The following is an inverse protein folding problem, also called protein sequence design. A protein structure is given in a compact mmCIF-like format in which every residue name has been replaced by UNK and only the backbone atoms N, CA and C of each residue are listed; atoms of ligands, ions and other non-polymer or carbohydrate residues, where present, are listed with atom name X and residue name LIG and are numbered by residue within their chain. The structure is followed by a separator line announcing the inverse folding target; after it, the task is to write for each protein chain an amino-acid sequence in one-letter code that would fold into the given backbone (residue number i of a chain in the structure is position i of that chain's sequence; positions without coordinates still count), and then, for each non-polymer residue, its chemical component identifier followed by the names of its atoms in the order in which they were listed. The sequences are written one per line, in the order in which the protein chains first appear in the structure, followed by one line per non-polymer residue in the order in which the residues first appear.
data_IF_153873359968
#
_entry.id   IF_153873359968
#
_cell.length_a   1.000
_cell.length_b   1.000
_cell.length_c   1.000
_cell.angle_alpha   90.00
_cell.angle_beta   90.00
_cell.angle_gamma   90.00
#
_symmetry.space_group_name_H-M   'P 1'
#
loop_
_entity.id
_entity.type
_entity.pdbx_description
1 polymer ?
#
# COMPACT_ATOMS: atom_id res chain seq x y z
N UNK A 1 -4.08 -17.40 47.37
CA UNK A 1 -4.42 -15.75 47.06
C UNK A 1 -3.89 -15.57 45.67
N UNK A 2 -4.97 -15.30 44.60
CA UNK A 2 -4.61 -15.45 43.43
C UNK A 2 -4.08 -14.19 42.51
N UNK A 3 -2.59 -14.02 42.63
CA UNK A 3 -1.85 -12.75 41.90
C UNK A 3 -2.36 -12.92 40.66
N UNK A 4 -3.31 -12.13 40.27
CA UNK A 4 -3.98 -10.87 39.10
C UNK A 4 -2.29 -10.54 38.27
N UNK A 5 -2.19 -11.55 36.84
CA UNK A 5 -1.38 -10.80 36.18
C UNK A 5 -2.08 -9.71 35.20
N UNK A 6 -1.69 -8.57 35.63
CA UNK A 6 -3.07 -7.89 34.23
C UNK A 6 -1.86 -7.62 33.05
N UNK A 7 -1.86 -8.70 32.25
CA UNK A 7 -1.11 -8.06 30.87
C UNK A 7 -2.11 -6.94 30.10
N UNK A 8 -1.35 -5.41 30.66
CA UNK A 8 -1.97 -4.64 29.72
C UNK A 8 -1.48 -4.67 28.29
N UNK A 9 -2.18 -5.22 27.65
CA UNK A 9 -2.00 -5.44 26.22
C UNK A 9 -2.42 -3.79 25.45
N UNK A 10 -0.97 -3.01 25.63
CA UNK A 10 -0.65 -1.70 24.78
C UNK A 10 -1.64 -2.05 23.34
N UNK A 11 -2.38 -1.03 22.98
CA UNK A 11 -2.80 -1.55 21.51
C UNK A 11 -1.55 -0.83 20.59
N UNK A 12 -1.32 -2.01 19.72
CA UNK A 12 -0.10 -0.92 18.84
C UNK A 12 -1.14 0.08 18.05
N UNK A 13 -0.42 0.84 18.41
CA UNK A 13 -0.50 2.14 17.61
C UNK A 13 -0.27 2.29 16.33
N UNK A 14 -1.02 1.23 15.11
CA UNK A 14 -0.13 1.27 13.58
C UNK A 14 -0.44 2.82 13.85
N UNK A 15 0.56 3.42 13.78
CA UNK A 15 0.22 4.92 13.23
C UNK A 15 0.29 5.21 11.65
N UNK A 16 -1.16 5.04 11.48
CA UNK A 16 -1.67 5.15 10.54
C UNK A 16 -0.70 6.09 9.48
N UNK A 17 0.11 5.53 8.96
CA UNK A 17 1.18 6.27 7.42
C UNK A 17 0.53 7.52 6.91
N UNK A 18 1.16 8.13 6.97
CA UNK A 18 0.85 9.31 6.06
C UNK A 18 0.21 8.86 4.78
N UNK A 19 -0.82 9.57 3.70
CA UNK A 19 -1.32 8.70 2.92
C UNK A 19 -0.29 8.73 2.18
N UNK A 20 0.80 9.80 1.58
CA UNK A 20 1.65 9.69 0.68
C UNK A 20 3.04 8.92 1.19
N UNK A 21 3.02 8.27 2.12
CA UNK A 21 4.18 7.18 2.45
C UNK A 21 3.46 5.98 2.60
N UNK A 22 2.33 5.85 2.76
CA UNK A 22 1.52 4.39 2.69
C UNK A 22 0.92 4.11 0.87
N UNK A 23 1.64 5.46 -0.11
CA UNK A 23 1.54 5.41 -1.04
C UNK A 23 2.74 4.46 -1.84
N UNK A 24 3.67 5.18 -0.96
CA UNK A 24 5.21 5.18 -1.49
C UNK A 24 5.64 3.61 -1.29
N UNK A 25 5.33 3.07 -0.29
CA UNK A 25 5.38 1.69 0.20
C UNK A 25 4.85 0.84 -0.61
N UNK A 26 3.23 1.46 -1.27
CA UNK A 26 2.94 0.59 -2.54
C UNK A 26 3.25 0.64 -3.25
N UNK A 27 4.08 1.53 -3.95
CA UNK A 27 4.28 1.35 -5.14
C UNK A 27 5.83 0.90 -5.34
N UNK A 28 6.79 1.03 -4.06
CA UNK A 28 7.75 0.07 -4.25
C UNK A 28 7.63 -1.54 -4.03
N UNK A 29 6.48 -1.82 -3.43
CA UNK A 29 6.30 -3.26 -3.62
C UNK A 29 5.91 -3.48 -4.75
N UNK A 30 5.10 -3.11 -5.76
CA UNK A 30 4.82 -2.88 -7.06
C UNK A 30 6.14 -3.32 -7.60
N UNK A 31 6.99 -2.47 -7.95
CA UNK A 31 8.28 -1.50 -8.84
C UNK A 31 9.17 -3.55 -8.22
N UNK A 32 9.35 -3.79 -6.86
CA UNK A 32 10.09 -5.14 -6.79
C UNK A 32 9.00 -6.53 -7.19
N UNK A 33 8.41 -6.41 -6.78
CA UNK A 33 7.16 -7.23 -7.82
C UNK A 33 7.57 -7.63 -9.22
N UNK A 34 7.27 -6.40 -9.99
CA UNK A 34 7.23 -6.53 -11.32
C UNK A 34 9.34 -6.69 -11.25
N UNK A 35 10.24 -6.93 -10.50
CA UNK A 35 11.26 -6.66 -10.76
C UNK A 35 11.37 -8.28 -10.79
N UNK A 36 10.84 -8.75 -9.70
CA UNK A 36 11.09 -10.42 -9.90
C UNK A 36 10.45 -10.79 -11.42
N UNK A 37 8.93 -10.85 -11.56
CA UNK A 37 8.96 -11.08 -12.69
C UNK A 37 9.40 -10.83 -13.87
N UNK A 38 10.19 -9.74 -13.77
CA UNK A 38 11.31 -9.50 -14.79
C UNK A 38 12.69 -9.85 -15.18
N UNK A 39 12.82 -10.31 -13.71
CA UNK A 39 14.04 -11.07 -13.45
C UNK A 39 13.76 -12.26 -14.16
N UNK A 40 13.18 -13.29 -14.29
CA UNK A 40 12.67 -14.32 -15.13
C UNK A 40 12.27 -14.33 -16.47
N UNK A 41 12.83 -12.96 -16.86
CA UNK A 41 11.94 -12.84 -18.23
C UNK A 41 13.36 -12.37 -18.96
N UNK A 42 13.40 -12.86 -20.43
CA UNK A 42 14.41 -12.98 -21.73
C UNK A 42 14.52 -11.82 -21.76
N UNK A 43 14.72 -10.56 -21.40
CA UNK A 43 14.63 -9.37 -21.36
C UNK A 43 16.15 -8.60 -20.85
N UNK A 44 16.78 -7.92 -22.21
CA UNK A 44 17.91 -7.54 -22.12
C UNK A 44 17.89 -6.24 -20.70
N UNK A 45 18.67 -6.00 -20.23
CA UNK A 45 19.43 -4.88 -18.91
C UNK A 45 18.95 -4.22 -19.62
N UNK A 46 19.22 -3.14 -20.37
CA UNK A 46 18.47 -1.83 -21.02
C UNK A 46 16.74 -1.96 -20.62
N UNK A 47 15.97 -2.96 -21.11
CA UNK A 47 14.71 -3.06 -21.58
C UNK A 47 14.45 -3.15 -20.29
N UNK A 48 15.03 -3.76 -19.38
CA UNK A 48 14.61 -3.79 -18.22
C UNK A 48 14.97 -2.72 -17.27
N UNK A 49 15.76 -1.80 -17.26
CA UNK A 49 15.75 -0.34 -16.78
C UNK A 49 14.82 0.40 -17.27
N UNK A 50 14.89 0.56 -18.70
CA UNK A 50 13.36 1.34 -19.24
C UNK A 50 12.13 0.88 -18.74
N UNK A 51 11.71 -0.12 -18.22
CA UNK A 51 10.45 -0.34 -17.54
C UNK A 51 10.75 0.14 -15.93
N UNK A 52 11.64 -0.40 -15.82
CA UNK A 52 11.47 0.49 -13.99
C UNK A 52 11.92 1.98 -13.76
N UNK A 53 12.45 2.39 -14.69
CA UNK A 53 12.42 4.09 -14.90
C UNK A 53 10.96 4.63 -15.32
N UNK A 54 10.23 3.81 -16.08
CA UNK A 54 9.00 4.06 -16.56
C UNK A 54 7.54 4.11 -15.07
N UNK A 55 8.34 2.84 -14.15
CA UNK A 55 7.40 2.68 -13.27
C UNK A 55 7.63 3.68 -12.09
N UNK A 56 8.81 3.81 -11.59
CA UNK A 56 9.62 5.07 -11.32
C UNK A 56 8.78 6.49 -11.00
N UNK A 57 8.48 7.16 -12.37
CA UNK A 57 8.19 8.43 -13.06
C UNK A 57 6.84 8.17 -12.74
N UNK A 58 5.57 6.61 -13.03
CA UNK A 58 4.54 6.47 -12.62
C UNK A 58 4.07 7.21 -11.25
N UNK A 59 5.14 6.37 -10.10
CA UNK A 59 5.35 6.41 -8.78
C UNK A 59 5.43 8.01 -8.13
N UNK A 60 6.38 8.51 -8.89
CA UNK A 60 6.40 10.01 -8.50
C UNK A 60 5.56 10.56 -8.81
N UNK A 61 4.58 10.48 -9.88
CA UNK A 61 3.64 11.44 -10.32
C UNK A 61 2.55 11.64 -9.72
N UNK A 62 1.69 10.00 -8.88
CA UNK A 62 0.93 10.24 -8.31
C UNK A 62 1.00 10.53 -6.74
N UNK A 63 2.64 10.12 -6.40
CA UNK A 63 2.81 10.66 -5.17
C UNK A 63 2.60 12.02 -5.14
N UNK A 64 2.61 12.70 -5.72
CA UNK A 64 2.62 14.25 -6.06
C UNK A 64 1.54 14.58 -6.23
N UNK A 65 0.40 14.16 -6.21
CA UNK A 65 -1.12 14.20 -6.25
C UNK A 65 -1.66 14.04 -4.30
N UNK A 66 -0.74 13.16 -4.12
CA UNK A 66 -0.77 12.68 -2.21
C UNK A 66 -0.68 13.90 -1.54
N UNK A 67 0.95 14.99 -2.05
CA UNK A 67 1.15 16.22 -1.68
C UNK A 67 0.19 17.14 -0.73
N UNK A 68 -0.52 17.32 -1.71
CA UNK A 68 -1.95 18.41 -1.56
C UNK A 68 -3.16 17.66 -0.77
N UNK A 69 -3.23 16.63 -0.65
CA UNK A 69 -4.30 16.01 0.12
C UNK A 69 -4.74 15.92 1.33
N UNK A 70 -5.92 17.07 1.95
CA UNK A 70 -6.27 17.16 2.84
C UNK A 70 -5.89 15.89 4.08
N UNK A 71 -5.19 16.04 4.80
CA UNK A 71 -4.85 15.04 5.89
C UNK A 71 -6.18 14.95 7.18
N UNK A 72 -7.38 15.86 7.04
CA UNK A 72 -8.20 16.08 7.37
C UNK A 72 -9.77 15.60 6.88
N UNK A 73 -9.16 14.95 5.39
CA UNK A 73 -10.78 14.47 4.50
C UNK A 73 -10.47 13.25 5.60
N UNK A 74 -11.98 12.49 5.61
CA UNK A 74 -12.67 11.39 6.23
C UNK A 74 -12.17 10.38 5.69
N UNK A 75 -11.71 10.69 4.66
CA UNK A 75 -11.14 9.53 3.44
C UNK A 75 -9.65 9.09 4.00
N UNK A 76 -8.89 9.69 4.34
CA UNK A 76 -7.60 9.79 4.24
C UNK A 76 -6.62 8.53 4.89
N UNK A 77 -7.56 8.48 6.25
CA UNK A 77 -6.65 7.35 7.29
C UNK A 77 -7.17 5.99 6.30
N UNK A 78 -8.65 6.20 5.83
CA UNK A 78 -9.10 4.93 5.55
C UNK A 78 -8.12 3.99 4.31
N UNK A 79 -7.68 5.31 3.13
CA UNK A 79 -7.26 4.95 2.27
C UNK A 79 -5.81 4.81 2.57
N UNK A 80 -5.23 5.51 3.10
CA UNK A 80 -3.81 5.23 3.92
C UNK A 80 -3.48 4.11 4.66
N UNK A 81 -4.46 3.56 5.00
CA UNK A 81 -4.59 1.61 5.92
C UNK A 81 -5.18 0.70 4.83
N UNK A 82 -5.69 1.17 3.41
CA UNK A 82 -5.47 -0.21 2.30
C UNK A 82 -4.30 -0.20 1.35
N UNK A 83 -3.66 1.16 1.11
CA UNK A 83 -2.82 1.06 0.82
C UNK A 83 -1.63 -0.09 1.97
N UNK A 84 -1.44 0.60 2.70
CA UNK A 84 -0.51 -0.20 3.55
C UNK A 84 -0.73 -1.61 3.99
N UNK A 85 -2.03 -1.68 3.90
CA UNK A 85 -2.25 -3.49 3.84
C UNK A 85 -1.55 -4.17 2.70
N UNK A 86 -1.78 -3.41 1.27
CA UNK A 86 -1.63 -4.13 -0.02
C UNK A 86 0.06 -4.39 -0.08
N UNK A 87 0.45 -3.39 0.48
CA UNK A 87 1.96 -2.97 0.40
C UNK A 87 2.43 -4.28 1.34
N UNK A 88 2.07 -5.08 2.34
CA UNK A 88 2.69 -5.98 3.08
C UNK A 88 2.27 -6.95 2.72
N UNK A 89 1.03 -7.30 1.55
CA UNK A 89 0.84 -8.39 0.93
C UNK A 89 2.51 -9.31 -0.01
N UNK A 90 2.49 -10.53 -0.25
CA UNK A 90 3.96 -11.32 -0.91
C UNK A 90 3.17 -10.68 -2.33
N UNK A 91 4.18 -10.90 -3.34
CA UNK A 91 3.84 -10.33 -4.57
C UNK A 91 2.94 -11.72 -5.66
N UNK A 92 2.98 -13.15 -4.99
CA UNK A 92 2.50 -14.04 -5.15
C UNK A 92 0.72 -13.47 -5.11
N UNK A 93 0.62 -13.08 -4.04
CA UNK A 93 -0.88 -12.65 -3.31
C UNK A 93 -1.34 -11.46 -4.15
N UNK A 94 -0.64 -10.34 -4.71
CA UNK A 94 -0.69 -9.38 -5.19
C UNK A 94 -1.27 -10.08 -6.82
N UNK A 95 0.06 -10.71 -7.17
CA UNK A 95 -0.23 -11.25 -9.08
C UNK A 95 -1.91 -12.16 -8.72
N UNK A 96 -2.18 -12.85 -8.06
CA UNK A 96 -2.99 -13.54 -8.22
C UNK A 96 -4.68 -13.11 -7.51
N UNK A 97 -4.34 -12.28 -6.71
CA UNK A 97 -5.31 -11.32 -6.32
C UNK A 97 -6.20 -11.21 -7.44
N UNK A 98 -7.43 -11.71 -7.65
CA UNK A 98 -8.76 -11.03 -8.09
C UNK A 98 -9.58 -9.79 -7.57
N UNK A 99 -10.32 -9.14 -7.82
CA UNK A 99 -11.42 -8.02 -7.53
C UNK A 99 -11.42 -8.55 -6.05
N UNK A 100 -10.99 -9.12 -5.28
CA UNK A 100 -11.06 -9.22 -4.01
C UNK A 100 -10.27 -8.24 -3.18
N UNK A 101 -10.45 -7.32 -2.68
CA UNK A 101 -10.39 -6.41 -1.95
C UNK A 101 -9.49 -6.52 -0.25
N UNK A 102 -8.53 -6.13 0.59
CA UNK A 102 -7.92 -6.02 1.91
C UNK A 102 -9.17 -5.55 2.79
N UNK A 103 -9.69 -6.23 4.01
CA UNK A 103 -10.50 -5.93 4.67
C UNK A 103 -10.61 -4.30 4.72
N UNK A 104 -9.26 -3.78 4.86
CA UNK A 104 -9.08 -2.19 4.77
C UNK A 104 -9.37 -1.27 3.58
N UNK A 105 -9.31 -2.08 2.27
CA UNK A 105 -9.37 -1.79 0.97
C UNK A 105 -11.10 -1.33 0.48
N UNK A 106 -11.30 -2.73 1.35
CA UNK A 106 -13.11 -2.72 1.42
C UNK A 106 -13.96 -1.77 2.65
N UNK A 107 -13.34 -1.65 3.53
CA UNK A 107 -13.72 -0.56 3.86
C UNK A 107 -13.66 1.02 3.80
N UNK A 108 -12.41 1.18 3.28
CA UNK A 108 -12.10 2.08 2.35
C UNK A 108 -13.48 2.42 1.12
N UNK A 109 -13.52 1.40 0.46
CA UNK A 109 -14.33 1.76 -1.08
C UNK A 109 -15.45 1.75 -0.26
N UNK A 110 -16.06 1.04 0.88
CA UNK A 110 -17.81 1.32 1.36
C UNK A 110 -18.22 2.61 1.82
N UNK A 111 -16.74 3.72 2.24
CA UNK A 111 -16.49 4.77 2.91
C UNK A 111 -16.95 5.90 1.39
N UNK A 112 -15.93 5.73 0.40
CA UNK A 112 -16.16 6.29 -0.46
C UNK A 112 -17.17 5.75 -1.62
N UNK A 113 -17.71 5.54 -1.45
CA UNK A 113 -19.34 5.28 -2.03
C UNK A 113 -20.14 6.30 -1.38
N UNK A 114 -20.37 6.07 -0.33
CA UNK A 114 -21.02 7.21 0.50
C UNK A 114 -20.40 8.50 0.95
N UNK A 115 -19.25 8.83 0.63
CA UNK A 115 -18.58 10.09 0.92
C UNK A 115 -19.76 11.07 0.04
N UNK A 116 -19.87 12.33 0.62
CA UNK A 116 -20.69 13.37 0.52
C UNK A 116 -20.09 14.44 -1.28
#
# INVERSE_FOLDING_TARGET
MVLLFALVALPSLAQAAALGEAYHSMCEKLKSCALADVAESDLSPEMRAMILQSMEGACVSIQQQFANVAKAHPLYAPASACMASMAALSCEEIASRDDQSTPECARYEKMAATAP
#
